data_IF_011021098374
#
_entry.id   IF_011021098374
#
_cell.length_a   1.000
_cell.length_b   1.000
_cell.length_c   1.000
_cell.angle_alpha   90.00
_cell.angle_beta   90.00
_cell.angle_gamma   90.00
#
_symmetry.space_group_name_H-M   'P 1'
#
loop_
_entity.id
_entity.type
_entity.pdbx_description
1 polymer ?
#
# COMPACT_ATOMS: atom_id res chain seq x y z
N UNK A 1 5.14 -26.09 8.14
CA UNK A 1 5.75 -24.73 9.04
C UNK A 1 6.72 -24.44 8.76
N UNK A 2 6.46 -22.76 8.35
CA UNK A 2 7.36 -22.04 7.87
C UNK A 2 8.58 -21.49 9.00
N UNK A 3 9.65 -21.57 8.45
CA UNK A 3 10.82 -20.54 9.69
C UNK A 3 9.58 -19.50 10.08
N UNK A 4 10.01 -18.94 11.38
CA UNK A 4 9.85 -17.97 11.77
C UNK A 4 9.45 -16.54 10.75
N UNK A 5 10.93 -15.91 10.77
CA UNK A 5 11.16 -14.69 10.14
C UNK A 5 10.31 -15.07 8.77
N UNK A 6 10.69 -15.91 7.85
CA UNK A 6 10.00 -15.86 6.73
C UNK A 6 8.09 -15.73 6.61
N UNK A 7 7.71 -16.38 7.61
CA UNK A 7 6.18 -15.94 7.73
C UNK A 7 5.97 -14.46 8.22
N UNK A 8 6.87 -13.77 9.42
CA UNK A 8 6.33 -12.90 9.90
C UNK A 8 6.75 -11.88 8.73
N UNK A 9 7.66 -11.76 7.93
CA UNK A 9 7.83 -10.71 6.50
C UNK A 9 6.43 -11.42 5.60
N UNK A 10 6.32 -12.14 5.51
CA UNK A 10 5.27 -12.08 4.34
C UNK A 10 3.73 -11.80 5.01
N UNK A 11 3.70 -12.10 6.49
CA UNK A 11 2.18 -11.25 7.15
C UNK A 11 2.53 -10.26 7.52
N UNK A 12 3.59 -9.47 7.79
CA UNK A 12 3.88 -8.26 7.71
C UNK A 12 3.48 -7.22 6.84
N UNK A 13 3.97 -7.67 5.38
CA UNK A 13 3.84 -7.32 3.98
C UNK A 13 1.76 -6.99 3.98
N UNK A 14 1.33 -8.60 4.06
CA UNK A 14 -0.02 -8.39 3.44
C UNK A 14 -0.45 -7.29 4.42
N UNK A 15 -0.39 -7.21 5.78
CA UNK A 15 -0.76 -6.57 6.54
C UNK A 15 -1.19 -5.04 6.31
N UNK A 16 0.61 -4.65 5.69
CA UNK A 16 0.96 -3.20 5.36
C UNK A 16 -0.08 -2.44 4.43
N UNK A 17 0.23 -3.25 3.48
CA UNK A 17 -0.94 -3.56 2.14
C UNK A 17 -2.38 -3.25 2.41
N UNK A 18 -3.04 -3.83 2.98
CA UNK A 18 -4.18 -4.02 3.80
C UNK A 18 -4.66 -2.75 4.23
N UNK A 19 -3.35 -2.63 5.32
CA UNK A 19 -3.92 -1.16 5.63
C UNK A 19 -3.84 0.08 5.26
N UNK A 20 -3.08 0.15 4.20
CA UNK A 20 -2.75 1.20 3.12
C UNK A 20 -4.19 1.48 2.06
N UNK A 21 -4.39 0.26 1.66
CA UNK A 21 -5.84 -0.02 0.94
C UNK A 21 -6.94 0.32 1.64
N UNK A 22 -6.90 0.10 2.58
CA UNK A 22 -8.27 0.90 3.55
C UNK A 22 -8.33 2.50 3.76
N UNK A 23 -6.75 2.87 3.71
CA UNK A 23 -7.09 4.22 3.91
C UNK A 23 -7.19 5.02 2.67
N UNK A 24 -7.14 4.34 1.40
CA UNK A 24 -7.44 4.60 0.03
C UNK A 24 -9.26 4.84 0.23
N UNK A 25 -9.38 3.42 0.51
CA UNK A 25 -11.13 3.64 0.30
C UNK A 25 -11.84 4.50 1.23
N UNK A 26 -11.04 4.91 2.33
CA UNK A 26 -11.78 5.93 3.90
C UNK A 26 -11.50 7.30 2.86
N UNK A 27 -10.39 7.55 2.21
CA UNK A 27 -10.26 8.87 1.79
C UNK A 27 -11.04 9.35 0.42
N UNK A 28 -11.11 8.14 -0.06
CA UNK A 28 -11.55 8.68 -1.11
C UNK A 28 -13.08 7.93 -1.76
N UNK A 29 -14.04 7.47 -0.53
CA UNK A 29 -15.50 7.41 -0.73
C UNK A 29 -15.63 5.74 -1.94
N UNK A 30 -16.92 6.24 -2.05
CA UNK A 30 -17.55 4.60 -3.27
C UNK A 30 -16.57 4.86 -4.18
N UNK A 31 -16.01 6.04 -4.55
CA UNK A 31 -15.55 6.54 -6.19
C UNK A 31 -14.47 5.17 -6.82
N UNK A 32 -13.86 5.04 -5.86
CA UNK A 32 -12.70 4.03 -6.30
C UNK A 32 -12.89 2.55 -5.85
N UNK A 33 -13.56 1.70 -5.32
CA UNK A 33 -13.61 0.92 -3.95
C UNK A 33 -12.92 -0.80 -4.60
N UNK A 34 -13.38 -0.87 -6.16
CA UNK A 34 -13.28 -2.21 -6.51
C UNK A 34 -11.86 -2.14 -7.55
N UNK A 35 -11.06 -0.58 -7.80
CA UNK A 35 -10.13 -0.58 -8.61
C UNK A 35 -9.10 -0.44 -7.94
N UNK A 36 -8.34 -0.45 -6.95
CA UNK A 36 -7.44 -0.42 -6.17
C UNK A 36 -6.63 -2.07 -5.49
N UNK A 37 -5.63 -1.97 -6.10
CA UNK A 37 -4.52 -2.69 -5.47
C UNK A 37 -3.50 -2.33 -5.07
N UNK A 38 -2.60 -2.94 -3.60
CA UNK A 38 -1.52 -1.87 -3.15
C UNK A 38 -0.82 -3.22 -3.27
N UNK A 39 0.41 -3.14 -3.79
CA UNK A 39 2.15 -4.12 -3.75
C UNK A 39 3.15 -3.28 -2.80
N UNK A 40 3.31 -3.91 -1.87
CA UNK A 40 4.78 -3.83 -0.97
C UNK A 40 6.16 -3.69 -1.70
N UNK A 41 6.55 -3.30 -1.96
CA UNK A 41 8.07 -2.97 -3.11
C UNK A 41 9.29 -3.02 -2.26
N UNK A 42 8.83 -2.61 -1.26
CA UNK A 42 10.16 -2.60 -0.44
C UNK A 42 9.68 -2.58 0.93
N UNK A 43 9.85 -3.43 2.20
CA UNK A 43 10.17 -3.88 3.09
C UNK A 43 11.79 -3.94 4.01
N UNK A 44 12.15 -3.15 4.75
CA UNK A 44 13.47 -3.12 5.10
C UNK A 44 13.65 -2.38 6.69
N UNK A 45 14.31 -3.73 7.60
CA UNK A 45 14.37 -2.76 8.73
C UNK A 45 15.98 -2.79 8.86
N UNK A 46 15.77 -1.15 9.53
CA UNK A 46 17.21 -0.31 9.69
C UNK A 46 17.37 -0.15 10.69
N UNK A 47 18.48 0.51 11.41
CA UNK A 47 18.88 1.11 12.92
C UNK A 47 18.74 0.03 13.84
N UNK A 48 18.83 -1.00 13.07
CA UNK A 48 19.00 -2.05 14.59
C UNK A 48 17.28 -2.26 14.36
N UNK A 49 16.67 -2.74 13.77
CA UNK A 49 15.13 -2.77 13.83
C UNK A 49 14.11 -1.46 14.16
N UNK A 50 15.03 -0.59 14.66
CA UNK A 50 14.43 0.80 15.10
C UNK A 50 13.59 1.54 14.09
N UNK A 51 13.54 1.04 12.87
CA UNK A 51 12.80 2.01 11.43
C UNK A 51 12.77 0.91 10.53
N UNK A 52 11.80 0.72 10.49
CA UNK A 52 11.02 -0.03 8.82
C UNK A 52 10.87 0.67 7.61
N UNK A 53 11.96 0.70 6.97
CA UNK A 53 11.39 1.66 5.66
C UNK A 53 11.00 1.18 4.72
N UNK A 54 9.44 1.44 4.23
CA UNK A 54 8.67 0.67 3.11
C UNK A 54 8.36 1.21 1.89
N UNK A 55 7.85 1.31 0.88
CA UNK A 55 7.98 1.84 0.00
C UNK A 55 6.87 0.44 -0.93
N UNK A 56 5.85 1.35 -1.29
CA UNK A 56 4.30 0.58 -1.62
C UNK A 56 3.70 1.75 -3.05
N UNK A 57 3.04 0.74 -3.55
CA UNK A 57 2.62 1.19 -5.06
C UNK A 57 0.97 0.72 -4.58
N UNK A 58 0.16 1.85 -5.35
CA UNK A 58 -1.05 1.91 -5.57
C UNK A 58 -1.89 1.48 -6.67
N UNK A 59 -2.26 0.96 -6.89
CA UNK A 59 -2.20 0.48 -8.59
C UNK A 59 -3.92 0.91 -9.11
N UNK A 60 -4.05 1.51 -9.67
CA UNK A 60 -5.17 2.15 -10.65
C UNK A 60 -5.50 1.42 -11.93
N UNK A 61 -6.44 1.61 -12.20
CA UNK A 61 -7.16 1.17 -13.47
C UNK A 61 -7.09 2.92 -14.79
N UNK A 62 -7.47 3.56 -13.91
CA UNK A 62 -7.68 4.73 -14.92
C UNK A 62 -7.07 6.08 -14.52
N UNK A 63 -6.97 7.03 -15.49
CA UNK A 63 -6.08 8.15 -14.99
C UNK A 63 -7.12 8.94 -14.30
N UNK A 64 -8.18 9.12 -14.01
CA UNK A 64 -9.74 9.84 -13.41
C UNK A 64 -9.22 9.09 -11.69
N UNK A 65 -8.96 8.03 -11.46
CA UNK A 65 -8.86 7.71 -10.69
C UNK A 65 -7.29 7.91 -9.46
N UNK A 66 -6.61 8.54 -10.60
CA UNK A 66 -5.63 8.50 -9.99
C UNK A 66 -5.19 9.80 -9.38
N UNK A 67 -6.07 10.58 -10.49
CA UNK A 67 -6.34 12.29 -9.55
C UNK A 67 -7.36 12.53 -8.86
N UNK A 68 -7.96 11.50 -8.78
CA UNK A 68 -8.72 11.26 -7.13
C UNK A 68 -8.20 10.62 -5.48
N UNK A 69 -6.83 9.84 -6.05
CA UNK A 69 -6.31 9.32 -4.83
C UNK A 69 -5.11 10.17 -4.32
N UNK A 70 -4.32 11.40 -5.76
CA UNK A 70 -3.49 11.93 -5.49
C UNK A 70 -4.04 13.16 -4.83
N UNK A 71 -5.40 13.74 -5.35
CA UNK A 71 -6.49 14.92 -4.63
C UNK A 71 -5.34 16.18 -5.12
N UNK A 72 -6.05 17.47 -4.56
CA UNK A 72 -5.55 18.99 -5.24
C UNK A 72 -3.58 18.77 -4.86
N UNK A 73 -3.36 19.04 -5.21
CA UNK A 73 -1.41 19.51 -4.97
C UNK A 73 -1.40 18.19 -3.86
N UNK A 74 -1.57 17.00 -4.31
CA UNK A 74 -1.05 15.52 -4.06
C UNK A 74 -1.56 15.70 -2.20
N UNK A 75 -2.63 16.76 -1.93
CA UNK A 75 -2.88 16.33 -0.45
C UNK A 75 -4.00 14.94 0.02
N UNK A 76 -4.49 14.68 -0.88
CA UNK A 76 -5.35 13.20 -0.56
C UNK A 76 -4.26 12.01 -0.42
N UNK A 77 -3.02 12.28 -1.26
CA UNK A 77 -2.66 10.97 -0.74
C UNK A 77 -1.54 11.37 0.34
N UNK A 78 -0.77 12.65 0.25
CA UNK A 78 -0.22 13.26 1.68
C UNK A 78 -1.01 12.45 2.97
N UNK A 79 -2.45 12.51 2.86
CA UNK A 79 -3.18 12.04 3.72
C UNK A 79 -3.26 10.95 3.64
N UNK A 80 -3.54 9.79 3.03
CA UNK A 80 -3.56 8.45 3.20
C UNK A 80 -2.31 7.91 3.37
N UNK A 81 -0.96 8.76 3.13
CA UNK A 81 0.43 8.48 3.26
C UNK A 81 0.56 8.55 5.25
N UNK A 82 0.01 9.39 5.34
CA UNK A 82 0.29 10.20 6.96
C UNK A 82 -0.27 9.02 7.92
N UNK A 83 -1.83 8.87 7.63
CA UNK A 83 -2.67 7.72 8.33
C UNK A 83 -1.98 6.26 8.35
N UNK A 84 -1.99 5.91 7.14
CA UNK A 84 -1.05 4.57 6.65
C UNK A 84 -0.14 4.05 7.73
N UNK A 85 0.52 5.44 7.38
CA UNK A 85 2.07 5.43 8.35
C UNK A 85 1.54 4.96 10.23
N UNK A 86 0.82 5.94 10.30
CA UNK A 86 0.67 6.02 11.74
C UNK A 86 -0.19 4.58 12.48
N UNK A 87 -1.28 3.87 11.27
CA UNK A 87 -1.43 2.54 11.71
C UNK A 87 -0.23 2.02 11.64
N UNK A 88 0.32 1.78 10.19
CA UNK A 88 1.47 0.39 10.60
C UNK A 88 2.45 0.61 11.53
N UNK A 89 2.98 1.62 11.96
CA UNK A 89 3.62 1.82 13.43
C UNK A 89 2.84 1.25 14.33
N UNK A 90 1.65 1.27 14.85
CA UNK A 90 0.87 0.84 16.04
C UNK A 90 1.14 -0.78 15.55
N UNK A 91 0.78 -1.31 14.24
CA UNK A 91 0.78 -2.27 14.41
C UNK A 91 1.96 -3.24 14.63
N UNK A 92 3.38 -3.15 13.93
CA UNK A 92 4.83 -3.08 14.20
C UNK A 92 5.16 -2.70 15.61
N UNK A 93 4.70 -1.94 15.74
CA UNK A 93 5.62 -1.39 17.26
C UNK A 93 6.98 -0.81 16.82
N UNK A 94 6.86 -0.33 15.49
CA UNK A 94 8.33 0.53 15.91
C UNK A 94 8.13 1.86 14.53
N UNK A 95 8.84 2.72 14.77
CA UNK A 95 8.67 4.09 13.64
C UNK A 95 9.07 3.19 12.49
N UNK A 96 8.27 3.82 11.15
CA UNK A 96 7.87 3.74 10.04
C UNK A 96 7.96 4.82 9.07
N UNK A 97 9.27 4.54 8.12
CA UNK A 97 9.06 5.49 7.20
C UNK A 97 8.39 4.95 5.69
N UNK A 98 7.55 5.69 5.30
CA UNK A 98 6.63 4.73 4.67
C UNK A 98 6.08 6.00 3.37
N UNK A 99 6.77 5.66 1.94
CA UNK A 99 6.83 5.78 0.73
C UNK A 99 5.79 5.68 -0.01
N UNK A 100 4.89 6.17 -0.88
CA UNK A 100 3.69 5.62 -1.53
C UNK A 100 3.96 6.28 -3.14
N UNK A 101 3.61 5.22 -4.11
CA UNK A 101 3.42 5.46 -5.38
C UNK A 101 2.31 5.55 -6.13
N UNK A 102 1.79 5.89 -7.19
CA UNK A 102 0.40 5.78 -7.61
C UNK A 102 1.06 5.30 -9.16
N UNK A 103 0.25 3.85 -9.21
CA UNK A 103 0.61 3.83 -10.92
C UNK A 103 -1.12 3.09 -11.64
N UNK A 104 -0.77 4.03 -13.03
CA UNK A 104 -1.80 3.47 -13.72
C UNK A 104 -1.43 2.16 -14.40
N UNK A 105 -2.54 0.83 -14.26
CA UNK A 105 -2.48 -0.41 -15.10
C UNK A 105 -3.48 -0.70 -15.30
N UNK A 106 -4.36 -0.09 -17.22
CA UNK A 106 -5.38 -0.50 -17.70
C UNK A 106 -5.52 -1.99 -17.70
N UNK A 107 -6.81 -2.37 -17.21
CA UNK A 107 -7.43 -3.61 -17.30
C UNK A 107 -6.66 -4.46 -16.64
N UNK A 108 -6.24 -4.29 -15.60
CA UNK A 108 -5.51 -5.23 -14.42
C UNK A 108 -6.20 -6.33 -13.88
N UNK A 109 -7.58 -6.45 -13.75
CA UNK A 109 -7.86 -7.11 -12.92
C UNK A 109 -8.57 -8.46 -14.17
N UNK A 110 -8.49 -8.32 -15.58
CA UNK A 110 -8.81 -8.91 -17.02
C UNK A 110 -7.37 -9.66 -17.36
N UNK A 111 -6.12 -9.42 -17.04
CA UNK A 111 -4.77 -9.38 -16.96
C UNK A 111 -4.27 -10.85 -16.05
N UNK A 112 -4.46 -11.94 -16.42
CA UNK A 112 -3.92 -12.75 -15.70
C UNK A 112 -2.44 -12.80 -14.65
N UNK A 113 -1.61 -12.26 -15.86
CA UNK A 113 -0.25 -12.17 -15.43
C UNK A 113 -0.02 -10.60 -14.45
N UNK A 114 -0.90 -9.75 -13.87
CA UNK A 114 -1.09 -8.51 -13.39
C UNK A 114 -2.12 -8.67 -11.66
N UNK A 115 -3.09 -10.21 -12.29
CA UNK A 115 -4.05 -10.77 -11.09
C UNK A 115 -2.44 -11.37 -10.06
N UNK A 116 -1.84 -11.87 -10.76
CA UNK A 116 -0.52 -13.05 -9.74
C UNK A 116 0.00 -11.98 -9.47
N UNK A 117 0.85 -11.16 -10.35
CA UNK A 117 1.62 -9.93 -9.50
C UNK A 117 0.86 -9.20 -8.43
N UNK A 118 -0.16 -9.08 -8.64
CA UNK A 118 -0.52 -8.53 -7.32
C UNK A 118 -1.24 -9.11 -6.06
N UNK A 119 -1.20 -10.77 -5.87
CA UNK A 119 -1.43 -11.67 -5.10
C UNK A 119 -2.95 -12.10 -4.94
N UNK A 120 -3.78 -11.60 -6.00
CA UNK A 120 -5.17 -12.23 -6.36
C UNK A 120 -5.17 -13.36 -7.34
#
# INVERSE_FOLDING_TARGET
FFPEDTLTDVSERFIVAELIREQVFRMTGEEIPYATAVTVDTFKAKKEGRLISIEATIHLERDSQKGIVIGKHGGKLKQIGTRSREQIEQQLGTKVFLKLFVRIQKNWRKDTKAIRRFGY
#
